data_IF_355129715244
#
_entry.id   IF_355129715244
#
_cell.length_a   1.000
_cell.length_b   1.000
_cell.length_c   1.000
_cell.angle_alpha   90.00
_cell.angle_beta   90.00
_cell.angle_gamma   90.00
#
_symmetry.space_group_name_H-M   'P 1'
#
loop_
_entity.id
_entity.type
_entity.pdbx_description
1 polymer ?
#
# COMPACT_ATOMS: atom_id res chain seq x y z
N UNK A 1 -41.35 1.45 1.10
CA UNK A 1 -42.05 2.68 1.08
C UNK A 1 -43.22 2.52 0.24
N UNK A 2 -44.10 1.95 1.07
CA UNK A 2 -45.43 2.14 0.14
C UNK A 2 -45.83 3.71 -0.77
N UNK A 3 -46.35 3.11 -1.81
CA UNK A 3 -46.63 4.01 -3.19
C UNK A 3 -44.98 4.41 -4.37
N UNK A 4 -44.44 3.62 -3.49
CA UNK A 4 -42.79 3.48 -4.87
C UNK A 4 -42.82 5.13 -4.86
N UNK A 5 -42.60 5.90 -4.23
CA UNK A 5 -42.73 7.53 -4.56
C UNK A 5 -40.97 8.03 -4.22
N UNK A 6 -40.07 7.23 -3.89
CA UNK A 6 -38.99 8.00 -3.47
C UNK A 6 -37.84 6.52 -3.99
N UNK A 7 -36.99 7.44 -4.15
CA UNK A 7 -35.68 6.47 -5.06
C UNK A 7 -34.39 7.54 -4.35
N UNK A 8 -33.29 6.57 -4.27
CA UNK A 8 -32.23 6.55 -4.27
C UNK A 8 -31.28 6.88 -5.81
N UNK A 9 -30.76 7.59 -6.06
CA UNK A 9 -29.71 7.41 -7.27
C UNK A 9 -28.74 7.69 -7.04
N UNK A 10 -27.49 7.11 -7.59
CA UNK A 10 -25.88 7.07 -7.55
C UNK A 10 -25.78 7.93 -8.45
N UNK A 11 -25.45 9.48 -8.24
CA UNK A 11 -25.27 9.99 -8.97
C UNK A 11 -23.18 9.95 -9.13
N UNK A 12 -22.68 10.29 -9.88
CA UNK A 12 -21.05 11.11 -10.30
C UNK A 12 -20.90 12.34 -9.30
N UNK A 13 -19.95 12.51 -8.58
CA UNK A 13 -19.80 13.47 -7.59
C UNK A 13 -19.00 15.01 -8.62
N UNK A 14 -18.32 14.16 -9.03
CA UNK A 14 -16.93 15.05 -9.88
C UNK A 14 -15.60 15.05 -10.38
N UNK A 15 -14.73 15.31 -10.13
CA UNK A 15 -13.26 14.80 -10.13
C UNK A 15 -12.91 14.46 -8.76
N UNK A 16 -12.16 13.13 -8.97
CA UNK A 16 -11.46 12.68 -7.48
C UNK A 16 -10.09 13.27 -7.61
N UNK A 17 -9.08 13.75 -6.96
CA UNK A 17 -7.68 13.72 -6.28
C UNK A 17 -7.60 12.36 -5.91
N UNK A 18 -6.75 11.52 -6.89
CA UNK A 18 -6.08 11.04 -6.23
C UNK A 18 -4.35 10.61 -5.95
N UNK A 19 -3.98 10.44 -4.53
CA UNK A 19 -2.30 10.42 -4.38
C UNK A 19 -2.37 9.52 -3.65
N UNK A 20 -1.73 8.82 -4.66
CA UNK A 20 -0.71 7.28 -4.68
C UNK A 20 0.54 6.82 -4.04
N UNK A 21 0.46 5.62 -3.34
CA UNK A 21 1.95 5.08 -3.31
C UNK A 21 2.65 4.51 -4.37
N UNK A 22 3.96 3.74 -3.96
CA UNK A 22 4.92 3.53 -5.24
C UNK A 22 5.19 1.85 -5.11
N UNK A 23 4.56 1.35 -3.77
CA UNK A 23 4.67 -0.40 -3.71
C UNK A 23 3.89 -1.21 -4.06
N UNK A 24 2.78 -0.82 -4.88
CA UNK A 24 2.16 -1.39 -6.17
C UNK A 24 1.41 -0.62 -7.11
N UNK A 25 2.09 0.07 -7.72
CA UNK A 25 2.25 1.51 -8.82
C UNK A 25 1.14 1.44 -10.00
N UNK A 26 1.08 0.50 -10.21
CA UNK A 26 -0.71 -0.38 -11.17
C UNK A 26 -1.80 -0.57 -10.33
N UNK A 27 -1.90 -1.43 -9.63
CA UNK A 27 -2.72 -1.94 -8.53
C UNK A 27 -3.46 -0.74 -7.56
N UNK A 28 -2.75 0.16 -7.15
CA UNK A 28 -2.98 1.10 -6.02
C UNK A 28 -4.07 2.26 -7.24
N UNK A 29 -3.51 2.48 -8.52
CA UNK A 29 -4.19 3.44 -9.15
C UNK A 29 -5.39 3.01 -9.66
N UNK A 30 -5.40 1.77 -10.07
CA UNK A 30 -6.63 1.08 -11.07
C UNK A 30 -7.82 0.52 -9.74
N UNK A 31 -7.41 0.18 -8.38
CA UNK A 31 -8.35 -0.37 -7.33
C UNK A 31 -9.01 1.09 -6.87
N UNK A 32 -8.54 2.52 -6.96
CA UNK A 32 -9.34 3.28 -6.67
C UNK A 32 -9.93 4.03 -8.51
N UNK A 33 -9.28 4.09 -9.56
CA UNK A 33 -9.81 4.34 -10.64
C UNK A 33 -11.02 3.81 -11.37
N UNK A 34 -10.93 2.67 -11.47
CA UNK A 34 -11.95 1.75 -11.98
C UNK A 34 -13.32 1.80 -11.88
N UNK A 35 -13.47 2.07 -10.48
CA UNK A 35 -15.13 2.30 -9.66
C UNK A 35 -15.21 3.70 -9.75
N UNK A 36 -14.28 4.51 -9.49
CA UNK A 36 -14.44 5.84 -9.79
C UNK A 36 -15.26 6.58 -10.90
N UNK A 37 -14.43 6.07 -11.99
CA UNK A 37 -14.69 6.46 -13.61
C UNK A 37 -16.29 6.11 -13.97
N UNK A 38 -16.32 4.17 -13.03
CA UNK A 38 -17.43 3.83 -13.44
C UNK A 38 -18.59 4.54 -13.36
N UNK A 39 -18.63 5.05 -11.54
CA UNK A 39 -19.50 5.87 -11.16
C UNK A 39 -19.57 7.27 -12.05
N UNK A 40 -18.96 7.33 -13.35
CA UNK A 40 -18.86 8.36 -13.58
C UNK A 40 -18.01 9.86 -13.57
N UNK A 41 -17.32 9.53 -12.46
CA UNK A 41 -16.75 10.50 -12.42
C UNK A 41 -14.88 10.96 -13.05
N UNK A 42 -14.64 11.68 -13.01
CA UNK A 42 -13.22 12.31 -13.30
C UNK A 42 -12.00 11.73 -12.26
N UNK A 43 -10.69 11.24 -12.38
CA UNK A 43 -9.81 10.63 -11.84
C UNK A 43 -8.18 11.35 -12.14
N UNK A 44 -8.22 12.46 -11.11
CA UNK A 44 -6.62 13.21 -11.30
C UNK A 44 -5.52 12.34 -10.10
N UNK A 45 -4.73 11.74 -11.14
CA UNK A 45 -3.52 11.28 -10.44
C UNK A 45 -2.54 11.88 -9.93
N UNK A 46 -2.33 12.17 -8.50
CA UNK A 46 -0.90 12.40 -7.88
C UNK A 46 0.41 11.34 -7.53
N UNK A 47 0.90 10.77 -8.34
CA UNK A 47 1.55 9.49 -7.62
C UNK A 47 2.75 9.67 -7.16
N UNK A 48 3.60 8.34 -6.60
CA UNK A 48 4.99 8.82 -5.80
C UNK A 48 5.98 8.95 -6.75
N UNK A 49 6.74 10.09 -6.36
CA UNK A 49 7.86 10.20 -7.35
C UNK A 49 8.80 9.32 -8.10
N UNK A 50 9.00 8.60 -7.48
CA UNK A 50 10.13 6.98 -7.80
C UNK A 50 9.05 6.68 -8.42
N UNK A 51 7.75 6.55 -9.36
CA UNK A 51 7.42 5.36 -10.05
C UNK A 51 6.44 6.53 -11.42
N UNK A 52 7.36 7.58 -11.70
CA UNK A 52 6.73 8.22 -13.07
C UNK A 52 6.74 7.76 -13.93
N UNK A 53 7.49 6.99 -14.42
CA UNK A 53 7.54 5.64 -15.47
C UNK A 53 6.46 5.05 -15.48
N UNK A 54 5.57 4.22 -14.16
CA UNK A 54 4.97 4.02 -14.28
C UNK A 54 3.54 4.88 -14.55
N UNK A 55 3.54 5.90 -14.05
CA UNK A 55 2.22 6.74 -14.28
C UNK A 55 2.03 7.34 -15.83
N UNK A 56 3.01 8.25 -16.37
CA UNK A 56 3.11 7.68 -18.00
C UNK A 56 2.60 6.34 -18.31
N UNK A 57 2.89 5.01 -18.00
CA UNK A 57 2.52 4.27 -18.86
C UNK A 57 1.00 3.84 -18.59
N UNK A 58 0.45 4.02 -17.45
CA UNK A 58 -0.63 3.81 -17.16
C UNK A 58 -1.25 4.59 -18.03
N UNK A 59 -1.46 6.35 -18.10
CA UNK A 59 -1.72 7.11 -18.95
C UNK A 59 -2.23 6.77 -20.41
N UNK A 60 -1.19 6.24 -20.41
CA UNK A 60 -1.21 5.67 -22.31
C UNK A 60 -2.02 4.56 -22.24
N UNK A 61 -2.20 3.47 -21.13
CA UNK A 61 -2.98 2.20 -21.42
C UNK A 61 -4.35 3.02 -21.55
N UNK A 62 -4.85 3.98 -20.41
CA UNK A 62 -6.02 4.78 -20.58
C UNK A 62 -6.49 5.25 -21.97
N UNK A 63 -5.43 5.90 -22.40
CA UNK A 63 -5.61 6.68 -23.49
C UNK A 63 -5.89 5.56 -24.83
N UNK A 64 -5.02 4.87 -25.10
CA UNK A 64 -5.17 3.19 -26.02
C UNK A 64 -6.48 2.37 -25.94
N UNK A 65 -7.23 2.58 -24.39
CA UNK A 65 -8.10 1.95 -24.38
C UNK A 65 -9.10 2.73 -24.60
N UNK A 66 -9.17 4.32 -25.79
CA UNK A 66 -9.97 5.26 -25.88
C UNK A 66 -10.95 5.62 -24.64
N UNK A 67 -10.73 5.91 -23.31
CA UNK A 67 -10.96 6.52 -22.14
C UNK A 67 -10.67 7.81 -22.86
N UNK A 68 -12.17 8.51 -22.62
CA UNK A 68 -12.14 10.14 -22.53
C UNK A 68 -11.18 11.26 -22.22
N UNK A 69 -10.96 12.14 -22.84
CA UNK A 69 -9.67 13.00 -22.64
C UNK A 69 -10.18 13.73 -21.39
N UNK A 70 -9.57 13.41 -20.61
CA UNK A 70 -10.13 14.16 -18.94
C UNK A 70 -10.92 13.47 -18.11
N UNK A 71 -11.51 12.28 -18.21
CA UNK A 71 -11.65 11.50 -17.58
C UNK A 71 -10.63 10.43 -16.67
N UNK A 72 -9.71 10.21 -17.01
CA UNK A 72 -8.32 10.13 -16.58
C UNK A 72 -7.18 11.05 -17.08
N UNK A 73 -6.72 11.39 -15.79
CA UNK A 73 -5.40 12.49 -15.98
C UNK A 73 -4.70 12.04 -15.07
N UNK A 74 -3.13 12.80 -15.12
CA UNK A 74 -1.74 12.62 -13.85
C UNK A 74 -1.15 13.79 -14.10
N UNK A 75 -0.80 13.88 -12.68
CA UNK A 75 0.04 15.41 -12.26
C UNK A 75 1.14 14.94 -11.76
N UNK A 76 2.68 15.35 -12.45
CA UNK A 76 3.74 15.66 -11.10
C UNK A 76 3.86 16.84 -10.46
N UNK A 77 2.72 16.82 -9.33
CA UNK A 77 2.52 18.05 -8.52
C UNK A 77 3.50 18.15 -7.32
N UNK A 78 4.20 18.62 -6.79
CA UNK A 78 4.80 18.95 -5.63
C UNK A 78 4.01 19.14 -4.64
N UNK A 79 3.74 19.09 -3.05
CA UNK A 79 2.94 19.09 -2.25
C UNK A 79 2.21 20.31 -2.18
N UNK A 80 2.76 21.56 -2.87
CA UNK A 80 2.04 22.61 -2.81
C UNK A 80 0.94 23.00 -3.90
N UNK A 81 1.20 22.03 -5.11
CA UNK A 81 0.49 21.63 -6.12
C UNK A 81 -0.71 20.99 -5.82
N UNK A 82 -0.36 19.79 -5.02
CA UNK A 82 -1.58 18.89 -4.17
C UNK A 82 -2.02 20.45 -3.32
N UNK A 83 -1.63 20.60 -2.39
CA UNK A 83 -2.72 21.85 -1.48
C UNK A 83 -3.28 22.79 -2.51
N UNK A 84 -2.86 23.32 -3.26
CA UNK A 84 -3.72 23.84 -4.27
C UNK A 84 -5.01 23.14 -4.89
N UNK A 85 -4.26 22.33 -5.75
CA UNK A 85 -5.77 21.09 -5.97
C UNK A 85 -7.04 20.88 -5.22
N UNK A 86 -6.32 20.38 -4.16
CA UNK A 86 -7.20 19.99 -2.65
C UNK A 86 -8.37 21.81 -2.61
N UNK A 87 -8.10 22.47 -2.55
CA UNK A 87 -8.30 23.99 -2.62
C UNK A 87 -9.60 24.36 -3.57
N UNK A 88 -8.78 23.95 -5.12
CA UNK A 88 -9.52 23.96 -5.72
C UNK A 88 -11.12 23.72 -6.63
N UNK A 89 -12.09 24.57 -6.27
CA UNK A 89 -13.76 23.82 -6.62
C UNK A 89 -13.58 22.79 -7.68
N UNK A 90 -12.60 22.43 -8.38
CA UNK A 90 -12.89 21.52 -9.59
C UNK A 90 -12.98 20.23 -8.67
N UNK A 91 -12.32 19.90 -7.91
CA UNK A 91 -11.94 18.74 -7.66
C UNK A 91 -13.20 18.58 -6.28
N UNK A 92 -13.92 17.38 -6.50
CA UNK A 92 -15.24 17.16 -5.32
C UNK A 92 -14.31 16.15 -4.16
N UNK A 93 -13.98 15.40 -4.38
CA UNK A 93 -13.16 14.82 -3.11
C UNK A 93 -12.00 14.07 -3.13
N UNK A 94 -11.33 13.58 -2.12
CA UNK A 94 -9.67 13.35 -2.08
C UNK A 94 -9.74 11.88 -2.02
N UNK A 95 -9.19 11.12 -2.61
CA UNK A 95 -8.82 9.57 -1.86
C UNK A 95 -6.93 9.41 -1.89
N UNK A 96 -6.47 9.00 -0.61
CA UNK A 96 -5.25 8.91 0.10
C UNK A 96 -4.89 7.64 0.03
N UNK A 97 -3.97 6.65 -0.55
CA UNK A 97 -3.07 5.37 -0.23
C UNK A 97 -1.67 6.18 0.07
N UNK A 98 -1.43 5.67 1.63
CA UNK A 98 0.09 6.25 1.71
C UNK A 98 0.54 5.61 3.59
N UNK A 99 1.61 6.60 3.94
CA UNK A 99 1.71 7.14 5.26
C UNK A 99 0.97 6.98 6.12
N UNK A 100 0.77 6.91 7.13
CA UNK A 100 -0.07 7.76 8.22
C UNK A 100 0.02 9.39 7.94
N UNK A 101 1.12 9.51 7.79
CA UNK A 101 2.14 11.21 7.60
C UNK A 101 0.85 11.97 6.65
N UNK A 102 1.10 11.38 5.95
CA UNK A 102 0.62 12.08 4.85
C UNK A 102 -0.91 11.97 4.39
N UNK A 103 -1.45 10.57 5.36
CA UNK A 103 -3.03 10.69 5.06
C UNK A 103 -3.63 12.05 6.03
N UNK A 104 -3.16 12.08 7.51
CA UNK A 104 -3.31 13.11 8.31
C UNK A 104 -3.04 14.75 7.46
N UNK A 105 -2.20 15.02 6.94
CA UNK A 105 -1.35 16.00 6.02
C UNK A 105 -2.79 16.63 5.80
N UNK A 106 -3.03 15.63 4.56
CA UNK A 106 -3.94 15.64 3.20
C UNK A 106 -5.24 16.01 3.80
N UNK A 107 -5.41 14.46 4.88
CA UNK A 107 -7.32 14.58 5.43
C UNK A 107 -7.55 15.88 6.44
N UNK A 108 -6.25 16.66 6.94
CA UNK A 108 -6.59 18.29 7.56
C UNK A 108 -7.22 19.16 6.09
N UNK A 109 -6.48 18.88 5.17
CA UNK A 109 -6.66 19.99 4.01
C UNK A 109 -7.74 19.94 3.23
N UNK A 110 -8.14 18.55 3.33
CA UNK A 110 -9.46 17.98 2.41
C UNK A 110 -10.75 18.68 3.67
N UNK A 111 -11.14 18.63 4.82
CA UNK A 111 -11.78 18.74 6.18
C UNK A 111 -11.77 20.25 6.19
N UNK A 112 -10.73 21.41 5.84
CA UNK A 112 -10.29 22.49 6.00
C UNK A 112 -11.44 22.83 4.36
N UNK A 113 -11.39 22.34 3.44
CA UNK A 113 -11.79 22.53 2.15
C UNK A 113 -13.14 21.92 1.96
N UNK A 114 -13.79 21.29 2.61
CA UNK A 114 -15.31 20.28 2.87
C UNK A 114 -15.13 19.47 1.85
N UNK A 115 -14.29 18.80 1.44
CA UNK A 115 -14.45 17.47 0.72
C UNK A 115 -14.10 16.39 1.34
N UNK A 116 -15.22 15.42 1.06
CA UNK A 116 -15.25 13.79 1.62
C UNK A 116 -13.31 13.56 0.95
N UNK A 117 -12.93 12.33 1.65
CA UNK A 117 -12.00 11.56 2.23
C UNK A 117 -12.29 10.00 2.23
N UNK A 118 -11.39 9.51 1.42
CA UNK A 118 -11.22 7.63 1.55
C UNK A 118 -9.36 8.24 1.95
N UNK A 119 -8.92 7.36 3.03
CA UNK A 119 -7.97 7.63 3.66
C UNK A 119 -7.48 6.16 3.64
N UNK A 120 -6.74 5.34 3.11
CA UNK A 120 -6.17 3.88 3.05
C UNK A 120 -4.62 4.06 3.73
N UNK A 121 -4.33 3.86 4.70
CA UNK A 121 -2.77 4.11 5.75
C UNK A 121 -2.38 2.90 5.82
N UNK A 122 -1.42 3.08 6.70
CA UNK A 122 -0.45 2.07 6.97
C UNK A 122 -1.03 0.98 8.41
N UNK A 123 -0.94 -0.23 8.10
CA UNK A 123 -0.93 -0.80 9.13
C UNK A 123 -0.19 -1.90 9.94
N UNK A 124 -0.54 -2.23 10.97
CA UNK A 124 0.61 -3.49 11.70
C UNK A 124 -0.54 -4.63 12.06
N UNK A 125 -0.86 -5.34 10.55
CA UNK A 125 -1.92 -6.72 11.13
C UNK A 125 -1.33 -7.65 11.76
N UNK A 126 -2.23 -8.33 12.97
CA UNK A 126 -1.33 -8.91 13.79
C UNK A 126 -1.73 -10.15 12.70
N UNK A 127 -1.41 -11.47 12.95
CA UNK A 127 -1.39 -12.93 12.62
C UNK A 127 -1.25 -14.15 13.38
N UNK A 128 -2.89 -14.14 13.81
CA UNK A 128 -2.90 -15.08 15.09
C UNK A 128 -2.81 -16.41 14.90
N UNK A 129 -2.18 -17.01 15.94
CA UNK A 129 -2.17 -18.92 15.60
C UNK A 129 -2.34 -19.45 16.68
N UNK A 130 -3.29 -20.24 16.62
CA UNK A 130 -3.94 -21.11 18.02
C UNK A 130 -3.00 -22.23 18.09
N UNK A 131 -3.32 -23.07 19.00
CA UNK A 131 -2.43 -24.15 19.51
C UNK A 131 -3.28 -25.66 18.03
N UNK A 132 -4.50 -25.79 18.05
CA UNK A 132 -5.23 -25.83 17.60
C UNK A 132 -5.26 -25.83 15.62
N UNK A 133 -4.00 -24.92 15.26
CA UNK A 133 -4.27 -24.47 14.33
C UNK A 133 -3.71 -25.45 13.26
N UNK A 134 -3.91 -25.82 12.20
CA UNK A 134 -2.82 -26.44 10.78
C UNK A 134 -1.47 -25.70 10.67
N UNK A 135 -0.39 -26.05 11.08
CA UNK A 135 0.97 -25.50 11.47
C UNK A 135 1.21 -25.25 10.09
N UNK A 136 1.69 -26.18 9.27
CA UNK A 136 2.02 -25.91 7.93
C UNK A 136 1.11 -24.98 6.84
N UNK A 137 0.02 -24.93 7.18
CA UNK A 137 -0.91 -23.76 6.93
C UNK A 137 -0.06 -22.61 7.26
N UNK A 138 -0.41 -22.18 8.13
CA UNK A 138 -0.09 -21.63 9.16
C UNK A 138 1.40 -20.57 9.06
N UNK A 139 2.43 -21.64 8.98
CA UNK A 139 3.55 -20.93 8.10
C UNK A 139 3.83 -20.58 7.09
N UNK A 140 3.55 -21.11 5.87
CA UNK A 140 3.16 -21.14 4.46
C UNK A 140 2.40 -19.49 4.29
N UNK A 141 1.10 -19.61 5.08
CA UNK A 141 0.14 -17.91 4.96
C UNK A 141 0.95 -16.97 5.59
N UNK A 142 1.71 -17.11 6.56
CA UNK A 142 2.61 -16.42 7.57
C UNK A 142 4.16 -15.79 6.59
N UNK A 143 4.36 -16.55 5.92
CA UNK A 143 5.66 -16.50 5.38
C UNK A 143 5.52 -15.79 3.68
N UNK A 144 4.56 -15.80 3.17
CA UNK A 144 4.15 -14.99 2.11
C UNK A 144 2.96 -13.86 2.38
N UNK A 145 2.54 -13.84 3.60
CA UNK A 145 1.64 -12.57 4.46
C UNK A 145 2.68 -11.69 4.78
N UNK A 146 3.82 -12.17 5.45
CA UNK A 146 5.24 -10.93 5.20
C UNK A 146 5.75 -10.73 4.36
N UNK A 147 6.21 -11.42 3.82
CA UNK A 147 7.35 -11.40 2.42
C UNK A 147 7.17 -10.98 1.31
N UNK A 148 5.78 -11.11 1.17
CA UNK A 148 5.56 -10.51 -0.63
C UNK A 148 6.12 -9.15 -0.67
N UNK A 149 5.96 -8.92 -1.66
CA UNK A 149 6.69 -7.65 -1.92
C UNK A 149 8.11 -7.25 -1.49
N UNK A 150 8.45 -7.70 -0.89
CA UNK A 150 9.57 -7.83 0.07
C UNK A 150 8.90 -7.21 1.12
N UNK A 151 7.77 -7.45 1.41
CA UNK A 151 7.16 -6.88 3.18
C UNK A 151 6.63 -5.10 3.06
N UNK A 152 6.24 -5.02 1.89
CA UNK A 152 6.21 -3.52 1.61
C UNK A 152 4.80 -3.59 1.69
N UNK A 153 3.87 -4.06 2.52
CA UNK A 153 2.79 -3.95 2.12
C UNK A 153 2.04 -3.49 3.41
N UNK A 154 0.98 -2.57 3.25
CA UNK A 154 -0.21 -2.16 4.15
C UNK A 154 -0.17 -2.92 5.07
N UNK A 155 -1.48 -4.08 5.03
CA UNK A 155 -1.85 -5.04 5.02
C UNK A 155 -1.10 -6.69 5.69
N UNK A 156 0.59 -6.41 5.11
CA UNK A 156 1.43 -7.70 5.50
C UNK A 156 0.94 -7.97 6.81
N UNK A 157 1.32 -9.45 7.00
CA UNK A 157 0.77 -10.17 8.28
C UNK A 157 2.78 -9.62 9.45
N UNK A 158 2.42 -8.53 10.23
CA UNK A 158 3.57 -7.84 10.53
C UNK A 158 4.00 -8.28 12.06
N UNK A 159 2.78 -8.81 12.91
CA UNK A 159 2.64 -9.26 14.66
C UNK A 159 2.62 -10.36 14.79
N UNK A 160 3.28 -11.55 14.22
CA UNK A 160 2.69 -12.93 14.78
C UNK A 160 2.45 -13.01 16.62
N UNK A 161 1.28 -13.08 16.27
CA UNK A 161 0.77 -13.81 18.29
C UNK A 161 0.25 -15.00 18.18
N UNK A 162 1.30 -15.71 18.61
CA UNK A 162 1.38 -17.40 18.55
C UNK A 162 1.48 -18.17 20.31
N UNK A 163 0.67 -19.24 20.22
CA UNK A 163 -0.45 -19.15 21.01
C UNK A 163 0.80 -20.59 21.92
N UNK A 164 0.98 -20.36 22.71
CA UNK A 164 2.33 -20.66 23.47
C UNK A 164 2.28 -22.92 23.43
N UNK A 165 1.86 -23.47 23.32
CA UNK A 165 2.13 -24.74 23.09
C UNK A 165 2.25 -25.12 21.57
N UNK A 166 2.22 -24.13 20.51
CA UNK A 166 2.72 -24.18 19.26
C UNK A 166 3.90 -23.47 19.07
N UNK A 167 3.81 -22.26 19.91
CA UNK A 167 4.78 -21.07 19.27
C UNK A 167 6.47 -21.53 19.22
N UNK A 168 6.63 -22.54 19.99
CA UNK A 168 8.53 -23.10 19.23
C UNK A 168 8.56 -23.77 17.91
N UNK A 169 7.40 -24.51 17.74
CA UNK A 169 7.01 -25.22 16.69
C UNK A 169 7.29 -24.34 15.41
N UNK A 170 5.86 -23.36 15.68
CA UNK A 170 5.97 -21.89 14.41
C UNK A 170 6.84 -21.73 13.66
N UNK A 171 7.61 -21.28 14.95
CA UNK A 171 8.64 -19.77 15.10
C UNK A 171 9.89 -20.78 14.13
N UNK A 172 11.12 -21.79 14.29
CA UNK A 172 11.43 -22.72 14.05
C UNK A 172 11.04 -22.82 12.21
N UNK A 173 9.63 -23.36 11.94
CA UNK A 173 9.42 -23.03 10.54
C UNK A 173 9.34 -22.08 10.10
N UNK A 174 8.99 -21.09 10.44
CA UNK A 174 8.59 -20.00 10.16
C UNK A 174 10.23 -19.48 9.88
N UNK A 175 11.51 -19.29 10.80
CA UNK A 175 12.47 -19.33 10.16
C UNK A 175 12.98 -19.88 9.37
N UNK A 176 12.77 -20.88 9.46
CA UNK A 176 13.67 -21.75 8.36
C UNK A 176 13.55 -21.61 6.81
N UNK A 177 11.85 -21.46 6.78
CA UNK A 177 11.53 -20.87 5.57
C UNK A 177 11.53 -19.61 5.08
N UNK A 178 11.54 -18.56 6.23
CA UNK A 178 11.98 -17.24 5.69
C UNK A 178 13.48 -17.50 5.58
N UNK A 179 14.31 -17.89 5.85
CA UNK A 179 16.29 -18.65 5.51
C UNK A 179 16.27 -18.99 4.21
N UNK A 180 15.12 -19.76 3.96
CA UNK A 180 15.16 -20.38 2.75
C UNK A 180 14.66 -19.52 0.82
N UNK A 181 14.56 -18.11 1.56
CA UNK A 181 13.79 -16.95 0.31
C UNK A 181 14.80 -16.89 -0.29
N UNK A 182 15.09 -17.09 -1.40
CA UNK A 182 16.87 -16.43 -2.63
C UNK A 182 15.97 -14.99 -2.57
N UNK A 183 17.16 -14.31 -2.55
CA UNK A 183 17.13 -12.46 -3.05
C UNK A 183 18.08 -12.17 -3.60
N UNK A 184 17.90 -11.35 -4.79
CA UNK A 184 18.52 -11.34 -5.87
C UNK A 184 18.02 -9.98 -6.57
N UNK A 185 18.14 -10.06 -7.67
CA UNK A 185 18.04 -9.18 -8.98
C UNK A 185 16.44 -9.57 -9.35
N UNK A 186 15.10 -8.76 -9.08
CA UNK A 186 14.07 -8.59 -9.25
C UNK A 186 13.52 -9.20 -10.66
N UNK A 187 14.76 -9.07 -11.30
CA UNK A 187 14.11 -9.55 -13.24
C UNK A 187 14.02 -11.20 -13.37
N UNK A 188 14.97 -11.70 -12.26
CA UNK A 188 15.27 -13.46 -12.33
C UNK A 188 14.54 -13.70 -11.49
N UNK A 189 13.31 -14.77 -11.97
CA UNK A 189 12.02 -15.54 -11.46
C UNK A 189 12.05 -16.63 -10.32
N UNK A 190 13.64 -16.70 -10.24
CA UNK A 190 13.60 -17.79 -9.17
C UNK A 190 14.52 -16.72 -8.06
N UNK A 191 14.29 -15.43 -7.53
CA UNK A 191 14.26 -14.74 -6.37
C UNK A 191 12.76 -14.25 -6.11
N UNK A 192 12.59 -14.76 -4.83
CA UNK A 192 11.32 -14.23 -4.08
C UNK A 192 11.72 -13.27 -3.37
N UNK A 193 12.62 -12.52 -3.35
CA UNK A 193 12.28 -11.33 -2.38
C UNK A 193 13.62 -10.35 -3.77
N UNK A 194 13.03 -8.88 -3.84
CA UNK A 194 14.11 -8.17 -4.49
C UNK A 194 14.49 -7.31 -3.42
N UNK A 195 14.62 -5.60 -4.03
CA UNK A 195 15.33 -4.68 -3.41
C UNK A 195 14.62 -4.00 -2.86
N UNK A 196 14.65 -3.36 -1.58
CA UNK A 196 13.44 -2.16 -1.16
C UNK A 196 13.50 -0.76 -2.17
N UNK A 197 12.11 -0.58 -1.99
CA UNK A 197 12.39 0.42 -3.07
C UNK A 197 12.92 1.70 -2.99
N UNK A 198 13.29 2.01 -1.97
CA UNK A 198 13.85 3.12 -1.58
C UNK A 198 15.14 2.69 -0.33
N UNK A 199 16.29 3.61 -0.92
CA UNK A 199 17.24 3.67 0.48
C UNK A 199 16.89 4.09 1.98
N UNK A 200 16.32 5.82 1.90
CA UNK A 200 15.77 6.10 3.03
C UNK A 200 14.89 5.22 4.09
N UNK A 201 14.00 4.23 3.40
CA UNK A 201 13.42 3.58 3.70
C UNK A 201 13.88 2.36 4.72
N UNK A 202 14.90 1.58 3.75
CA UNK A 202 15.87 1.03 4.47
C UNK A 202 16.56 0.85 5.64
N UNK A 203 16.92 2.16 5.43
CA UNK A 203 17.56 2.94 6.54
C UNK A 203 17.46 2.81 7.66
N UNK A 204 16.03 3.22 7.70
CA UNK A 204 14.62 3.54 8.51
C UNK A 204 14.36 2.48 9.08
N UNK A 205 14.01 1.21 8.28
CA UNK A 205 13.86 -0.03 8.76
C UNK A 205 15.10 -0.50 9.48
N UNK A 206 16.42 -0.14 9.15
CA UNK A 206 17.69 -0.74 10.22
C UNK A 206 17.46 -0.17 11.35
N UNK A 207 17.11 1.15 11.26
CA UNK A 207 17.10 1.66 12.73
C UNK A 207 15.96 1.21 13.27
N UNK A 208 15.12 0.97 13.16
CA UNK A 208 13.69 0.22 13.89
C UNK A 208 14.25 -1.33 14.37
N UNK A 209 14.92 -2.17 13.66
CA UNK A 209 15.57 -3.20 13.67
C UNK A 209 16.61 -3.07 15.33
N UNK A 210 17.18 -2.35 14.80
CA UNK A 210 18.50 -2.10 16.03
C UNK A 210 17.90 -1.12 17.35
N UNK A 211 16.88 -0.70 16.93
CA UNK A 211 16.28 0.18 18.54
C UNK A 211 15.75 -0.75 19.57
N UNK A 212 15.44 -1.70 18.80
CA UNK A 212 14.16 -3.13 19.65
C UNK A 212 15.26 -3.89 20.43
N UNK A 213 16.20 -4.02 20.24
CA UNK A 213 17.12 -4.93 21.57
C UNK A 213 16.68 -4.29 22.81
N UNK A 214 16.71 -3.51 23.09
CA UNK A 214 16.42 -2.47 24.81
C UNK A 214 15.06 -3.12 25.29
N UNK A 215 14.57 -3.77 25.04
CA UNK A 215 13.11 -4.37 25.44
C UNK A 215 13.21 -6.17 25.50
N UNK A 216 13.94 -6.40 25.31
CA UNK A 216 14.05 -8.08 25.49
C UNK A 216 13.92 -8.89 24.43
N UNK A 217 13.71 -7.75 23.40
CA UNK A 217 13.82 -8.97 21.64
C UNK A 217 14.99 -9.74 21.18
N UNK A 218 14.36 -11.15 21.06
CA UNK A 218 15.88 -11.95 20.73
C UNK A 218 15.62 -12.05 18.49
N UNK A 219 17.18 -11.78 18.01
CA UNK A 219 17.13 -11.72 16.89
C UNK A 219 17.14 -13.67 16.55
N UNK A 220 16.16 -13.91 15.58
CA UNK A 220 16.33 -14.89 15.28
C UNK A 220 16.69 -15.26 13.89
N UNK A 221 16.93 -14.37 13.02
CA UNK A 221 17.50 -13.93 11.80
C UNK A 221 17.85 -12.57 11.15
N UNK A 222 18.82 -12.85 10.16
CA UNK A 222 18.93 -11.33 9.68
C UNK A 222 19.25 -10.27 10.10
N UNK A 223 20.76 -9.80 10.09
CA UNK A 223 20.92 -8.55 11.08
C UNK A 223 22.00 -7.67 10.28
N UNK A 224 21.66 -7.88 8.74
CA UNK A 224 23.25 -6.47 8.06
C UNK A 224 22.23 -5.96 7.32
N UNK A 225 22.83 -5.07 6.18
CA UNK A 225 22.07 -4.57 4.95
C UNK A 225 22.88 -5.31 3.68
N UNK A 226 23.45 -5.99 3.83
CA UNK A 226 23.94 -6.82 3.18
C UNK A 226 22.94 -7.77 2.40
N UNK A 227 23.21 -7.52 0.64
CA UNK A 227 21.92 -7.77 0.20
C UNK A 227 21.06 -7.10 -0.58
N UNK A 228 20.91 -5.65 -0.09
CA UNK A 228 20.08 -4.77 -0.01
C UNK A 228 20.41 -3.76 -0.84
N UNK A 229 21.48 -3.68 -1.81
CA UNK A 229 22.19 -3.10 -2.83
C UNK A 229 22.86 -3.38 -3.86
N UNK A 230 22.78 -4.61 -4.80
CA UNK A 230 23.04 -5.27 -5.79
C UNK A 230 22.09 -5.13 -6.56
#
# INVERSE_FOLDING_TARGET
>A
MENQQAVIEYRPLGTILAIMPWNFPLWQVMRGAVPIILAGNGYLLKHAPNVMGCAQLIAQVFKDAGIPQGVYGWLNADNDGVSQMIKDSRIAAVTVTGSVRAGAAIGAQAGAALKKCVLELGGSDPFIVLNDADLELAVKAAVAGRYQNTGQVCAAAKRFIIEEGIASAFTERFVAAAAALKMGDPRDEENALGPMARFDLRDELHHQVEKNPGAGCAFVTGRGKDGWGR
#
